data_IF_195950333076
#
_entry.id   IF_195950333076
#
_cell.length_a   1.000
_cell.length_b   1.000
_cell.length_c   1.000
_cell.angle_alpha   90.00
_cell.angle_beta   90.00
_cell.angle_gamma   90.00
#
_symmetry.space_group_name_H-M   'P 1'
#
loop_
_entity.id
_entity.type
_entity.pdbx_description
1 polymer ?
#
# COMPACT_ATOMS: atom_id res chain seq x y z
N UNK A 1 -1.73 20.06 -19.29
CA UNK A 1 -2.36 19.45 -18.01
C UNK A 1 -2.02 18.24 -17.44
N UNK A 2 -1.56 17.12 -18.47
CA UNK A 2 -0.71 16.27 -17.83
C UNK A 2 0.25 15.98 -17.22
N UNK A 3 1.03 16.84 -16.90
CA UNK A 3 2.46 17.13 -16.08
C UNK A 3 1.94 17.52 -14.63
N UNK A 4 1.31 18.15 -14.45
CA UNK A 4 0.77 18.81 -13.29
C UNK A 4 0.02 17.83 -12.52
N UNK A 5 -0.51 16.60 -12.94
CA UNK A 5 -1.19 15.73 -12.25
C UNK A 5 -0.65 14.56 -12.15
N UNK A 6 0.41 14.53 -12.72
CA UNK A 6 1.58 13.44 -12.67
C UNK A 6 2.66 13.78 -11.67
N UNK A 7 2.97 14.87 -10.90
CA UNK A 7 3.79 15.55 -10.47
C UNK A 7 2.49 15.67 -8.84
N UNK A 8 1.61 15.86 -8.79
CA UNK A 8 1.13 16.01 -7.93
C UNK A 8 0.81 14.25 -7.06
N UNK A 9 0.36 13.28 -8.19
CA UNK A 9 0.16 11.70 -7.98
C UNK A 9 1.49 11.49 -7.31
N UNK A 10 3.01 11.62 -8.26
CA UNK A 10 4.01 11.03 -7.99
C UNK A 10 4.63 11.58 -6.24
N UNK A 11 4.19 12.89 -5.98
CA UNK A 11 4.63 13.53 -4.38
C UNK A 11 3.60 12.55 -3.78
N UNK A 12 2.24 11.93 -4.20
CA UNK A 12 1.49 11.72 -3.19
C UNK A 12 2.00 10.50 -2.90
N UNK A 13 2.11 9.74 -3.89
CA UNK A 13 2.98 8.28 -3.70
C UNK A 13 4.21 8.66 -3.28
N UNK A 14 5.07 9.47 -3.65
CA UNK A 14 6.37 9.60 -2.24
C UNK A 14 6.31 9.48 -1.18
N UNK A 15 5.45 10.86 -0.77
CA UNK A 15 5.24 10.88 0.30
C UNK A 15 4.41 9.97 1.45
N UNK A 16 3.04 10.05 0.71
CA UNK A 16 2.03 9.38 1.67
C UNK A 16 2.11 7.80 1.61
N UNK A 17 3.10 7.45 1.07
CA UNK A 17 3.40 6.16 0.90
C UNK A 17 4.59 5.32 2.02
N UNK A 18 5.58 5.89 2.04
CA UNK A 18 6.33 5.83 3.43
C UNK A 18 5.82 6.00 4.77
N UNK A 19 4.81 7.57 4.60
CA UNK A 19 4.53 7.68 5.88
C UNK A 19 2.90 6.76 6.20
N UNK A 20 2.75 5.96 5.68
CA UNK A 20 1.93 4.81 6.24
C UNK A 20 2.80 3.92 6.16
N UNK A 21 3.87 3.31 5.68
CA UNK A 21 4.32 2.70 5.89
C UNK A 21 5.19 2.87 7.22
N UNK A 22 5.39 4.05 7.71
CA UNK A 22 6.03 4.25 8.78
C UNK A 22 4.87 4.11 10.12
N UNK A 23 3.96 4.91 9.33
CA UNK A 23 2.45 4.48 10.80
C UNK A 23 2.27 3.30 11.67
N UNK A 24 2.32 2.19 10.10
CA UNK A 24 2.21 0.91 10.98
C UNK A 24 3.11 0.22 11.08
N UNK A 25 4.81 0.75 11.02
CA UNK A 25 5.74 0.25 11.73
C UNK A 25 5.93 0.38 12.92
N UNK A 26 5.43 1.63 13.39
CA UNK A 26 5.17 2.52 14.29
C UNK A 26 4.12 1.56 15.37
N UNK A 27 2.75 1.25 14.80
CA UNK A 27 2.10 0.48 15.07
C UNK A 27 2.30 -1.01 15.62
N UNK A 28 2.90 -1.71 14.85
CA UNK A 28 3.40 -2.52 15.09
C UNK A 28 5.03 -2.75 16.26
N UNK A 29 5.60 -1.96 16.23
CA UNK A 29 6.31 -1.98 16.98
C UNK A 29 5.95 -1.82 18.65
N UNK A 30 4.97 -0.90 18.46
CA UNK A 30 4.19 -1.18 20.07
C UNK A 30 3.18 -2.48 20.30
N UNK A 31 3.19 -3.09 19.60
CA UNK A 31 2.32 -4.31 19.43
C UNK A 31 3.23 -6.01 20.47
N UNK A 32 3.35 -5.94 21.02
CA UNK A 32 3.88 -7.13 21.37
C UNK A 32 3.56 -8.70 20.92
N UNK A 33 3.07 -8.21 19.89
CA UNK A 33 2.40 -9.53 19.20
C UNK A 33 2.81 -10.27 18.24
N UNK A 34 3.34 -11.74 18.32
CA UNK A 34 4.27 -12.23 17.38
C UNK A 34 4.24 -11.31 15.98
N UNK A 35 4.93 -11.62 14.69
CA UNK A 35 4.54 -11.02 13.27
C UNK A 35 2.83 -12.14 12.62
N UNK A 36 2.19 -11.12 12.46
CA UNK A 36 1.39 -12.00 11.63
C UNK A 36 1.71 -12.33 9.70
N UNK A 37 2.80 -12.07 9.45
CA UNK A 37 3.11 -12.73 8.18
C UNK A 37 3.84 -14.11 8.21
N UNK A 38 2.93 -14.61 7.14
CA UNK A 38 2.53 -16.25 7.25
C UNK A 38 4.01 -16.36 6.17
N UNK A 39 4.44 -15.93 5.71
CA UNK A 39 5.78 -16.11 4.67
C UNK A 39 7.58 -15.82 5.55
N UNK A 40 6.65 -15.54 6.87
CA UNK A 40 8.22 -15.76 7.44
C UNK A 40 8.27 -16.57 8.88
N UNK A 41 8.74 -17.74 8.06
CA UNK A 41 8.46 -19.21 9.10
C UNK A 41 10.44 -19.37 9.64
N UNK A 42 10.44 -17.72 9.93
CA UNK A 42 11.69 -18.02 10.60
C UNK A 42 11.65 -18.32 11.75
N UNK A 43 12.46 -19.63 13.03
CA UNK A 43 12.86 -20.14 14.25
C UNK A 43 13.38 -18.68 15.39
N UNK A 44 12.84 -17.25 15.06
CA UNK A 44 13.51 -16.38 15.28
C UNK A 44 12.23 -15.30 15.53
N UNK A 45 12.31 -14.54 16.80
CA UNK A 45 11.23 -13.33 16.57
C UNK A 45 11.12 -11.98 15.11
N UNK A 46 10.19 -12.47 14.63
CA UNK A 46 10.12 -12.08 13.56
C UNK A 46 10.50 -10.43 13.49
N UNK A 47 11.18 -9.61 12.69
CA UNK A 47 11.20 -8.22 12.45
C UNK A 47 9.95 -7.65 12.55
N UNK A 48 9.40 -6.66 13.04
CA UNK A 48 7.97 -5.69 12.61
C UNK A 48 8.54 -5.09 11.34
N UNK A 49 9.54 -5.37 10.25
CA UNK A 49 9.06 -4.06 9.50
C UNK A 49 8.22 -4.95 7.94
N UNK A 50 8.40 -6.55 8.56
CA UNK A 50 7.87 -7.62 7.53
C UNK A 50 6.11 -7.39 7.60
N UNK A 51 5.57 -7.40 8.69
CA UNK A 51 4.28 -7.28 8.42
C UNK A 51 3.72 -5.72 7.81
N UNK A 52 4.92 -4.48 7.96
CA UNK A 52 4.59 -3.34 7.09
C UNK A 52 4.38 -4.16 5.55
N UNK A 53 5.80 -4.49 5.28
CA UNK A 53 5.64 -4.87 3.68
C UNK A 53 4.25 -5.65 3.11
N UNK A 54 4.15 -6.71 4.13
CA UNK A 54 2.95 -7.43 4.04
C UNK A 54 1.69 -6.87 3.41
N UNK A 55 1.53 -5.26 4.29
CA UNK A 55 0.00 -4.81 4.21
C UNK A 55 0.29 -3.83 3.04
N UNK A 56 1.78 -3.14 2.87
CA UNK A 56 1.93 -2.15 1.57
C UNK A 56 1.70 -2.98 0.49
N UNK A 57 2.01 -4.55 -0.02
CA UNK A 57 1.85 -5.55 -1.28
C UNK A 57 0.25 -5.74 -1.32
N UNK A 58 -0.50 -5.88 -0.03
CA UNK A 58 -1.75 -5.98 -0.37
C UNK A 58 -2.66 -4.79 -0.59
N UNK A 59 -2.08 -3.78 -0.15
CA UNK A 59 -2.55 -2.40 -0.42
C UNK A 59 -2.13 -1.94 -2.00
N UNK A 60 -0.92 -2.07 -2.40
CA UNK A 60 -0.76 -2.33 -4.11
C UNK A 60 -1.43 -3.06 -4.61
N UNK A 61 -1.89 -4.89 -4.72
CA UNK A 61 -2.70 -5.39 -4.77
C UNK A 61 -4.07 -4.61 -5.17
N UNK A 62 -4.79 -4.18 -4.14
CA UNK A 62 -5.94 -3.61 -4.10
C UNK A 62 -5.85 -2.68 -5.00
N UNK A 63 -5.05 -1.71 -5.14
CA UNK A 63 -4.79 -0.55 -5.98
C UNK A 63 -5.05 -1.41 -7.23
N UNK A 64 -3.75 -2.55 -7.63
CA UNK A 64 -3.96 -2.62 -9.16
C UNK A 64 -5.23 -3.28 -9.42
N UNK A 65 -6.08 -3.86 -8.87
CA UNK A 65 -6.95 -4.84 -9.16
C UNK A 65 -8.44 -2.91 -9.22
N UNK A 66 -8.21 -2.28 -8.46
CA UNK A 66 -9.14 -1.31 -8.48
C UNK A 66 -8.98 -0.48 -9.72
N UNK A 67 -7.94 -0.49 -10.68
CA UNK A 67 -7.04 0.21 -11.54
C UNK A 67 -7.90 -0.39 -13.22
N UNK A 68 -8.00 -1.87 -12.74
CA UNK A 68 -9.02 -2.70 -13.88
C UNK A 68 -10.80 -2.50 -14.02
N UNK A 69 -11.13 -2.41 -12.55
CA UNK A 69 -12.21 -1.90 -12.21
C UNK A 69 -12.36 -0.19 -12.74
N UNK A 70 -11.57 0.79 -13.12
CA UNK A 70 -11.78 2.10 -12.95
C UNK A 70 -11.85 2.20 -14.83
N UNK A 71 -11.28 1.64 -15.56
CA UNK A 71 -11.37 1.50 -17.06
C UNK A 71 -12.68 1.05 -17.72
N UNK A 72 -13.18 0.29 -16.86
CA UNK A 72 -15.17 0.08 -17.21
C UNK A 72 -15.51 1.36 -16.84
N UNK A 73 -15.65 2.49 -15.57
CA UNK A 73 -16.52 3.51 -15.65
C UNK A 73 -15.72 4.15 -16.03
N UNK A 74 -14.74 4.91 -16.63
CA UNK A 74 -14.62 6.14 -17.09
C UNK A 74 -15.32 5.81 -18.66
N UNK A 75 -15.44 4.38 -19.57
CA UNK A 75 -15.66 4.54 -20.30
C UNK A 75 -17.36 4.49 -20.30
N UNK A 76 -17.79 4.25 -19.09
CA UNK A 76 -19.10 4.43 -19.68
C UNK A 76 -19.92 5.82 -19.02
N UNK A 77 -19.09 6.83 -18.47
CA UNK A 77 -19.01 8.17 -18.42
C UNK A 77 -18.86 8.72 -19.57
N UNK A 78 -18.31 8.20 -20.64
CA UNK A 78 -18.22 8.87 -22.56
C UNK A 78 -19.77 8.41 -22.77
N UNK A 79 -20.89 8.22 -22.23
CA UNK A 79 -22.25 8.41 -23.07
C UNK A 79 -23.05 9.08 -22.53
N UNK A 80 -22.67 10.49 -21.83
CA UNK A 80 -23.78 11.29 -21.30
C UNK A 80 -23.67 12.43 -22.37
#
# INVERSE_FOLDING_TARGET
MGLGIYQTLFALGGGFGPAMAATFLAARQGAETGAINPFFTANSAPPPYSDALLLLTAAALVSFVATFGLKDSAAKGNKG
#
